data_IF_574613787067
#
_entry.id   IF_574613787067
#
_cell.length_a   1.000
_cell.length_b   1.000
_cell.length_c   1.000
_cell.angle_alpha   90.00
_cell.angle_beta   90.00
_cell.angle_gamma   90.00
#
_symmetry.space_group_name_H-M   'P 1'
#
loop_
_entity.id
_entity.type
_entity.pdbx_description
1 polymer ?
#
# COMPACT_ATOMS: atom_id res chain seq x y z
N UNK A 1 0.42 -9.11 -24.39
CA UNK A 1 0.34 -8.32 -24.05
C UNK A 1 0.94 -8.64 -22.20
N UNK A 2 1.40 -7.17 -22.47
CA UNK A 2 2.17 -6.66 -20.75
C UNK A 2 0.85 -6.51 -19.78
N UNK A 3 0.89 -6.21 -18.28
CA UNK A 3 0.42 -5.89 -17.27
C UNK A 3 -0.37 -4.46 -17.85
N UNK A 4 0.50 -3.54 -18.56
CA UNK A 4 -0.12 -2.06 -18.54
C UNK A 4 -0.62 -1.75 -19.95
N UNK A 5 -1.01 -3.27 -20.53
CA UNK A 5 -1.85 -2.77 -21.59
C UNK A 5 -0.70 -3.23 -23.02
N UNK A 6 0.48 -2.55 -23.05
CA UNK A 6 1.26 -2.88 -23.34
C UNK A 6 1.11 -4.63 -24.74
N UNK A 7 1.50 -4.46 -26.21
CA UNK A 7 1.83 -5.48 -26.80
C UNK A 7 3.27 -5.72 -27.15
N UNK A 8 4.02 -7.06 -26.84
CA UNK A 8 5.20 -7.26 -27.16
C UNK A 8 5.44 -8.32 -27.95
N UNK A 9 6.31 -9.04 -28.75
CA UNK A 9 6.36 -10.16 -29.45
C UNK A 9 6.86 -11.14 -28.18
N UNK A 10 6.19 -12.63 -28.33
CA UNK A 10 6.09 -13.84 -27.53
C UNK A 10 7.34 -14.04 -27.95
N UNK A 11 8.17 -14.21 -26.50
CA UNK A 11 9.57 -15.41 -26.42
C UNK A 11 9.38 -16.61 -25.45
N UNK A 12 9.46 -17.75 -25.60
CA UNK A 12 9.53 -18.76 -25.22
C UNK A 12 10.70 -18.81 -23.94
N UNK A 13 11.68 -18.34 -24.39
CA UNK A 13 12.92 -18.33 -23.51
C UNK A 13 12.45 -17.11 -22.58
N UNK A 14 11.72 -16.38 -21.97
CA UNK A 14 11.40 -16.03 -20.94
C UNK A 14 10.65 -16.74 -20.26
N UNK A 15 9.81 -17.88 -20.84
CA UNK A 15 9.35 -18.78 -19.77
C UNK A 15 10.24 -19.73 -19.48
N UNK A 16 10.97 -20.00 -20.59
CA UNK A 16 12.10 -21.24 -19.64
C UNK A 16 13.14 -20.57 -18.59
N UNK A 17 13.23 -19.45 -18.82
CA UNK A 17 14.14 -19.07 -17.65
C UNK A 17 13.61 -18.82 -16.83
N UNK A 18 12.34 -18.40 -16.22
CA UNK A 18 11.64 -18.34 -15.46
C UNK A 18 11.37 -19.56 -14.74
N UNK A 19 10.91 -20.40 -15.71
CA UNK A 19 10.97 -22.07 -14.53
C UNK A 19 12.07 -22.26 -14.09
N UNK A 20 13.19 -21.86 -14.94
CA UNK A 20 14.38 -22.28 -14.45
C UNK A 20 15.39 -21.83 -12.83
N UNK A 21 14.69 -20.96 -12.67
CA UNK A 21 14.96 -19.98 -11.58
C UNK A 21 14.20 -20.34 -10.53
N UNK A 22 12.96 -21.00 -10.81
CA UNK A 22 11.84 -21.73 -9.86
C UNK A 22 12.82 -23.18 -9.45
N UNK A 23 13.20 -23.40 -10.20
CA UNK A 23 13.93 -24.75 -10.17
C UNK A 23 15.43 -24.34 -8.88
N UNK A 24 16.60 -23.85 -9.47
CA UNK A 24 17.25 -23.17 -8.64
C UNK A 24 16.99 -22.72 -7.22
N UNK A 25 16.00 -22.21 -6.80
CA UNK A 25 15.31 -21.79 -6.12
C UNK A 25 14.73 -23.00 -5.02
N UNK A 26 15.03 -24.13 -5.74
CA UNK A 26 15.04 -25.42 -4.89
C UNK A 26 16.04 -26.21 -4.07
N UNK A 27 16.46 -25.90 -5.18
CA UNK A 27 18.25 -26.84 -5.48
C UNK A 27 17.93 -27.86 -5.63
N UNK A 28 16.68 -28.17 -6.56
CA UNK A 28 16.55 -29.42 -7.47
C UNK A 28 17.33 -29.72 -8.63
N UNK A 29 18.19 -30.52 -9.30
CA UNK A 29 18.98 -30.37 -10.24
C UNK A 29 17.89 -30.18 -11.34
N UNK A 30 18.06 -29.47 -12.18
CA UNK A 30 17.33 -29.39 -13.71
C UNK A 30 18.29 -29.66 -15.12
N UNK A 31 17.79 -30.25 -16.04
CA UNK A 31 18.25 -30.10 -17.11
C UNK A 31 17.53 -29.19 -18.05
N UNK A 32 18.20 -28.99 -19.24
CA UNK A 32 17.90 -28.16 -20.10
C UNK A 32 16.44 -28.67 -21.12
N UNK A 33 16.97 -29.81 -21.39
CA UNK A 33 15.53 -30.38 -22.07
C UNK A 33 14.66 -30.23 -21.19
N UNK A 34 14.20 -30.84 -19.65
CA UNK A 34 12.99 -31.25 -18.67
C UNK A 34 12.51 -29.13 -19.00
N UNK A 35 13.12 -28.36 -19.36
CA UNK A 35 12.64 -27.11 -18.47
C UNK A 35 12.23 -26.31 -20.51
N UNK A 36 12.69 -27.04 -21.65
CA UNK A 36 12.40 -26.84 -22.93
C UNK A 36 11.17 -27.29 -22.54
N UNK A 37 10.89 -28.88 -22.86
CA UNK A 37 9.63 -29.82 -22.49
C UNK A 37 8.58 -28.41 -21.92
N UNK A 38 8.83 -28.41 -20.43
CA UNK A 38 7.59 -27.69 -19.62
C UNK A 38 7.14 -26.37 -20.38
N UNK A 39 8.37 -25.36 -21.29
CA UNK A 39 7.88 -24.48 -22.11
C UNK A 39 7.24 -24.72 -22.93
N UNK A 40 7.16 -25.77 -24.21
CA UNK A 40 6.68 -26.50 -24.60
C UNK A 40 4.80 -26.98 -24.46
N UNK A 41 5.05 -27.36 -23.54
CA UNK A 41 3.61 -27.54 -22.93
C UNK A 41 2.79 -26.80 -22.69
N UNK A 42 3.64 -25.77 -21.69
CA UNK A 42 2.80 -24.00 -21.78
C UNK A 42 2.17 -23.40 -22.88
N UNK A 43 3.30 -23.50 -24.11
CA UNK A 43 2.78 -22.80 -24.89
C UNK A 43 2.18 -23.47 -25.95
N UNK A 44 1.74 -24.97 -26.10
CA UNK A 44 0.49 -25.46 -26.45
C UNK A 44 -0.40 -25.38 -25.78
N UNK A 45 -0.97 -24.55 -24.77
CA UNK A 45 -1.60 -24.17 -24.62
C UNK A 45 -2.41 -22.81 -25.07
N UNK A 46 -1.58 -22.54 -25.77
CA UNK A 46 -2.15 -21.04 -26.53
C UNK A 46 -3.28 -21.10 -27.68
N UNK A 47 -4.09 -20.73 -27.54
CA UNK A 47 -5.41 -21.17 -28.67
C UNK A 47 -5.82 -19.76 -29.38
N UNK A 48 -4.79 -18.31 -28.69
CA UNK A 48 -5.29 -17.17 -29.41
C UNK A 48 -4.10 -16.32 -30.01
N UNK A 49 -3.50 -15.53 -30.53
CA UNK A 49 -2.68 -15.19 -31.31
C UNK A 49 -2.14 -14.10 -30.61
N UNK A 50 -2.43 -13.33 -29.41
CA UNK A 50 -2.86 -12.72 -28.40
C UNK A 50 -2.67 -13.33 -26.86
N UNK A 51 -2.28 -13.44 -26.25
CA UNK A 51 -1.98 -13.44 -24.47
C UNK A 51 -1.70 -12.89 -23.77
N UNK A 52 -2.43 -13.09 -22.38
CA UNK A 52 -1.93 -12.18 -21.39
C UNK A 52 -0.82 -12.73 -20.58
N UNK A 53 0.10 -11.60 -20.07
CA UNK A 53 1.45 -11.80 -19.44
C UNK A 53 0.49 -13.21 -17.51
N UNK A 54 -0.33 -12.66 -16.98
CA UNK A 54 -1.17 -13.24 -16.36
C UNK A 54 -1.54 -14.43 -16.36
N UNK A 55 -1.88 -14.72 -17.88
CA UNK A 55 -2.50 -16.45 -18.60
C UNK A 55 -1.81 -17.08 -18.59
N UNK A 56 -0.48 -16.61 -19.20
CA UNK A 56 1.02 -17.40 -19.66
C UNK A 56 1.37 -17.85 -18.00
N UNK A 57 1.37 -16.84 -17.11
CA UNK A 57 2.22 -17.64 -15.58
C UNK A 57 0.88 -18.58 -14.88
N UNK A 58 -0.59 -18.50 -15.18
CA UNK A 58 -1.34 -19.34 -14.34
C UNK A 58 -1.02 -20.36 -15.60
N UNK A 59 -0.56 -20.76 -16.81
CA UNK A 59 -0.20 -22.21 -17.24
C UNK A 59 0.68 -22.62 -16.68
N UNK A 60 1.84 -21.72 -16.53
CA UNK A 60 3.51 -21.94 -16.65
C UNK A 60 2.61 -22.66 -14.87
N UNK A 61 2.07 -22.33 -13.77
CA UNK A 61 1.58 -22.76 -12.65
C UNK A 61 1.23 -24.29 -12.47
N UNK A 62 0.18 -24.16 -13.48
CA UNK A 62 -0.61 -25.47 -13.88
C UNK A 62 0.44 -26.45 -14.76
N UNK A 63 0.90 -26.37 -15.00
CA UNK A 63 2.38 -27.40 -15.82
C UNK A 63 3.23 -27.77 -14.80
N UNK A 64 3.61 -26.87 -13.97
CA UNK A 64 4.76 -27.23 -12.89
C UNK A 64 3.97 -28.28 -11.80
N UNK A 65 2.85 -27.66 -11.59
CA UNK A 65 2.01 -28.48 -10.65
C UNK A 65 1.62 -29.62 -11.19
N UNK A 66 1.67 -30.56 -12.36
CA UNK A 66 1.83 -31.68 -12.44
C UNK A 66 3.23 -32.40 -12.88
N UNK A 67 4.22 -31.74 -12.88
CA UNK A 67 5.42 -32.28 -13.25
C UNK A 67 6.44 -32.39 -12.07
N UNK A 68 6.70 -30.86 -11.12
CA UNK A 68 7.16 -30.98 -10.10
C UNK A 68 6.88 -30.04 -8.78
N UNK A 69 5.69 -30.31 -8.20
CA UNK A 69 5.06 -29.68 -7.40
C UNK A 69 5.88 -28.92 -6.30
N UNK A 70 6.98 -28.97 -5.66
CA UNK A 70 7.79 -28.76 -4.71
C UNK A 70 8.73 -27.33 -5.86
N UNK A 71 8.69 -26.78 -7.28
CA UNK A 71 8.83 -25.89 -7.83
C UNK A 71 7.87 -25.38 -7.95
N UNK A 72 6.53 -25.91 -8.47
CA UNK A 72 5.89 -25.07 -8.74
C UNK A 72 5.51 -23.85 -7.45
N UNK A 73 5.24 -24.65 -6.08
CA UNK A 73 5.06 -23.81 -4.88
C UNK A 73 6.42 -22.30 -5.19
N UNK A 74 7.05 -22.70 -5.27
CA UNK A 74 8.66 -21.88 -5.09
C UNK A 74 8.25 -20.63 -6.41
N UNK A 75 7.70 -20.86 -7.22
CA UNK A 75 6.90 -20.18 -8.04
C UNK A 75 6.36 -19.57 -8.23
N UNK A 76 5.17 -20.05 -7.49
CA UNK A 76 3.67 -19.43 -6.82
C UNK A 76 4.48 -18.46 -6.58
N UNK A 77 5.33 -18.64 -4.88
CA UNK A 77 5.62 -17.52 -3.66
C UNK A 77 6.02 -16.58 -4.29
N UNK A 78 7.37 -16.81 -5.60
CA UNK A 78 8.16 -15.44 -5.78
C UNK A 78 7.17 -14.45 -6.63
N UNK A 79 6.15 -15.48 -7.75
CA UNK A 79 4.94 -14.57 -8.32
C UNK A 79 4.36 -13.54 -7.61
N UNK A 80 3.59 -14.16 -6.44
CA UNK A 80 2.88 -13.50 -5.74
C UNK A 80 3.90 -12.30 -4.86
N UNK A 81 5.06 -12.57 -3.99
CA UNK A 81 6.20 -11.31 -3.92
C UNK A 81 6.10 -10.40 -4.73
N UNK A 82 6.42 -10.61 -6.45
CA UNK A 82 6.60 -9.83 -7.20
C UNK A 82 5.40 -8.45 -7.63
N UNK A 83 4.27 -9.52 -7.43
CA UNK A 83 3.14 -8.45 -7.50
C UNK A 83 2.87 -7.71 -6.37
N UNK A 84 2.91 -8.36 -4.93
CA UNK A 84 3.37 -7.23 -3.74
C UNK A 84 3.95 -6.04 -4.24
N UNK A 85 5.09 -6.41 -4.36
CA UNK A 85 6.31 -5.46 -4.33
C UNK A 85 5.98 -4.41 -5.56
N UNK A 86 5.60 -4.92 -6.47
CA UNK A 86 4.98 -4.10 -7.77
C UNK A 86 3.54 -2.87 -7.12
N UNK A 87 2.73 -3.62 -6.70
CA UNK A 87 1.61 -2.97 -6.06
C UNK A 87 1.73 -2.31 -5.36
N UNK A 88 3.08 -2.43 -4.17
CA UNK A 88 3.55 -1.43 -3.20
C UNK A 88 3.92 -0.34 -4.17
N UNK A 89 5.36 -0.29 -4.80
CA UNK A 89 5.66 0.42 -5.33
C UNK A 89 4.81 1.50 -6.42
N UNK A 90 3.75 0.82 -6.97
CA UNK A 90 2.66 1.87 -7.98
C UNK A 90 2.11 2.68 -6.80
N UNK A 91 1.48 1.96 -5.76
CA UNK A 91 0.51 2.81 -4.67
C UNK A 91 1.22 3.69 -4.22
N UNK A 92 2.58 3.97 -3.79
CA UNK A 92 3.79 4.88 -3.13
C UNK A 92 4.12 6.11 -4.44
N UNK A 93 4.22 5.40 -6.16
CA UNK A 93 4.00 6.34 -6.90
C UNK A 93 2.99 7.18 -7.07
N UNK A 94 1.87 6.95 -7.02
CA UNK A 94 0.85 7.31 -7.57
C UNK A 94 0.45 8.20 -6.64
N UNK A 95 0.68 8.00 -5.36
CA UNK A 95 0.30 9.15 -3.93
C UNK A 95 1.64 9.95 -4.42
N UNK A 96 2.50 9.66 -4.28
CA UNK A 96 3.84 10.94 -4.55
C UNK A 96 3.41 11.96 -6.28
N UNK A 97 2.88 11.41 -6.89
CA UNK A 97 2.78 11.63 -8.36
C UNK A 97 1.49 12.50 -8.49
N UNK A 98 0.39 12.66 -7.61
CA UNK A 98 -0.76 13.37 -7.02
C UNK A 98 -0.48 14.65 -6.32
N UNK A 99 0.62 14.01 -5.21
CA UNK A 99 0.64 15.39 -4.50
C UNK A 99 1.88 16.31 -5.14
N UNK A 100 2.69 16.20 -5.96
CA UNK A 100 3.72 16.80 -7.04
C UNK A 100 2.59 17.43 -7.78
N UNK A 101 1.70 16.47 -8.54
CA UNK A 101 0.93 17.18 -9.59
C UNK A 101 -0.10 18.07 -9.32
N UNK A 102 -0.06 18.85 -8.19
CA UNK A 102 -1.20 19.36 -7.42
C UNK A 102 -1.69 20.37 -8.66
N UNK A 103 -2.87 20.71 -8.98
CA UNK A 103 -3.29 21.72 -9.49
C UNK A 103 -3.78 23.02 -8.23
N UNK A 104 -3.31 24.40 -8.89
CA UNK A 104 -3.42 25.13 -7.55
C UNK A 104 -4.99 25.52 -6.92
N UNK A 105 -5.74 24.67 -7.68
CA UNK A 105 -7.07 25.08 -7.90
C UNK A 105 -7.88 23.87 -6.53
N UNK A 106 -7.42 22.49 -6.63
CA UNK A 106 -7.87 21.67 -5.48
C UNK A 106 -7.64 22.07 -4.00
N UNK A 107 -8.93 22.26 -3.95
CA UNK A 107 -9.38 22.21 -2.49
C UNK A 107 -9.22 21.54 -1.85
N UNK A 108 -9.44 20.10 -2.21
CA UNK A 108 -9.32 18.67 -1.88
C UNK A 108 -7.99 18.48 -1.09
N UNK A 109 -6.69 19.05 -1.63
CA UNK A 109 -5.43 19.10 -0.86
C UNK A 109 -5.07 20.11 -0.16
N UNK A 110 -6.31 21.23 0.38
CA UNK A 110 -6.13 22.34 1.06
C UNK A 110 -6.02 21.56 2.74
N UNK A 111 -5.16 21.24 3.96
CA UNK A 111 -5.19 21.43 5.20
C UNK A 111 -5.22 23.06 5.46
N UNK A 112 -6.37 23.05 6.45
CA UNK A 112 -7.07 24.39 7.06
C UNK A 112 -5.72 25.38 7.81
N UNK A 113 -4.74 24.23 8.11
CA UNK A 113 -3.28 24.79 8.86
C UNK A 113 -2.04 24.78 8.20
N UNK A 114 -2.18 24.42 6.71
CA UNK A 114 -1.32 24.49 6.01
C UNK A 114 -1.22 24.44 4.58
N UNK A 115 -0.69 25.13 3.82
CA UNK A 115 -0.99 25.21 2.40
C UNK A 115 -0.09 24.25 1.98
N UNK A 116 -0.76 23.25 1.44
CA UNK A 116 -0.22 22.42 0.40
C UNK A 116 1.01 22.68 -0.95
N UNK A 117 0.52 23.84 -1.23
CA UNK A 117 1.75 24.22 -2.45
C UNK A 117 3.16 24.60 -2.02
N UNK A 118 3.05 24.61 -0.39
CA UNK A 118 4.36 24.89 0.07
C UNK A 118 5.44 23.73 0.19
N UNK A 119 6.83 23.55 0.12
CA UNK A 119 7.59 22.53 0.77
C UNK A 119 7.18 21.76 1.80
N UNK A 120 7.17 22.70 2.83
CA UNK A 120 6.58 22.03 3.85
C UNK A 120 4.95 21.26 4.29
N UNK A 121 4.58 21.67 3.17
CA UNK A 121 2.89 21.16 2.97
C UNK A 121 3.01 20.22 2.57
N UNK A 122 3.44 20.27 1.53
CA UNK A 122 3.83 18.90 0.49
C UNK A 122 4.24 17.38 1.36
N UNK A 123 5.31 18.30 2.44
CA UNK A 123 6.04 17.01 3.62
C UNK A 123 5.02 16.52 4.15
N UNK A 124 4.36 17.39 4.72
CA UNK A 124 2.70 17.03 5.91
C UNK A 124 2.20 16.28 4.71
N UNK A 125 1.83 16.37 3.55
CA UNK A 125 0.98 15.66 2.78
C UNK A 125 1.68 14.10 2.48
N UNK A 126 2.75 14.31 2.40
CA UNK A 126 3.12 12.60 2.35
C UNK A 126 3.38 11.92 3.50
N UNK A 127 3.69 12.39 4.66
CA UNK A 127 3.86 11.63 5.95
C UNK A 127 2.43 11.40 5.89
N UNK A 128 1.03 12.16 5.85
CA UNK A 128 -0.28 11.64 6.29
C UNK A 128 -0.43 10.60 5.19
N UNK A 129 -0.43 10.61 3.93
CA UNK A 129 -1.02 9.64 3.30
C UNK A 129 0.10 8.42 3.78
N UNK A 130 1.35 8.79 3.79
CA UNK A 130 1.74 7.04 4.33
C UNK A 130 1.21 6.90 5.52
N UNK A 131 1.15 7.47 6.38
CA UNK A 131 0.72 7.55 7.67
C UNK A 131 -0.89 6.28 7.49
N UNK A 132 -1.48 7.35 7.03
CA UNK A 132 -2.61 6.71 6.61
C UNK A 132 -2.67 5.17 5.97
N UNK A 133 -2.13 4.75 5.33
CA UNK A 133 -1.86 3.85 4.63
C UNK A 133 -1.24 2.60 5.13
N UNK A 134 -0.19 2.88 6.05
CA UNK A 134 0.00 2.25 7.25
C UNK A 134 -0.88 1.78 8.29
N UNK A 135 -1.35 2.41 8.82
CA UNK A 135 -2.64 2.61 9.68
C UNK A 135 -3.21 1.66 8.86
N UNK A 136 -4.07 1.57 7.82
CA UNK A 136 -5.23 0.74 7.34
C UNK A 136 -4.53 -0.72 7.53
N UNK A 137 -3.11 -1.03 6.49
CA UNK A 137 -2.80 -2.24 6.37
C UNK A 137 -1.96 -3.35 7.66
N UNK A 138 -1.57 -2.19 8.84
CA UNK A 138 -1.53 -3.02 9.99
C UNK A 138 -1.75 -2.32 10.98
N UNK A 139 -2.21 -1.99 11.78
CA UNK A 139 -2.75 -0.96 12.66
C UNK A 139 -4.14 -1.22 12.68
N UNK A 140 -5.07 -1.23 12.42
CA UNK A 140 -6.50 -1.26 12.68
C UNK A 140 -7.10 -2.73 11.64
N UNK A 141 -7.76 -3.51 12.47
CA UNK A 141 -8.46 -4.61 12.37
C UNK A 141 -9.18 -4.13 11.38
N UNK A 142 -8.59 -5.79 10.19
CA UNK A 142 -9.48 -5.69 9.07
C UNK A 142 -11.27 -5.10 8.57
N UNK A 143 -12.06 -5.24 9.52
CA UNK A 143 -13.43 -5.32 9.32
C UNK A 143 -13.73 -3.57 9.45
N UNK A 144 -12.45 -2.99 10.71
CA UNK A 144 -13.02 -1.36 10.54
C UNK A 144 -11.88 -0.74 9.48
N UNK A 145 -11.08 -1.20 8.96
CA UNK A 145 -10.77 -0.39 7.80
C UNK A 145 -11.08 -0.87 6.56
N UNK A 146 -12.17 -1.99 6.10
CA UNK A 146 -12.70 -1.93 5.23
C UNK A 146 -14.08 -1.19 5.49
N UNK A 147 -14.62 -1.06 6.38
CA UNK A 147 -15.98 -0.28 6.88
C UNK A 147 -15.21 1.45 6.58
N UNK A 148 -14.39 1.88 7.37
CA UNK A 148 -14.87 3.33 7.50
C UNK A 148 -14.33 3.55 5.81
N UNK A 149 -13.63 2.51 5.04
CA UNK A 149 -12.98 2.68 3.09
C UNK A 149 -14.30 2.70 2.24
N UNK A 150 -14.99 1.85 3.32
CA UNK A 150 -16.56 1.64 2.25
C UNK A 150 -17.79 2.79 2.62
N UNK A 151 -17.29 3.53 3.95
CA UNK A 151 -17.88 4.97 4.18
C UNK A 151 -19.15 4.62 5.25
N UNK A 152 -19.61 3.30 5.62
CA UNK A 152 -20.00 3.44 7.07
C UNK A 152 -20.06 3.76 8.11
N UNK A 153 -18.34 3.81 8.44
CA UNK A 153 -17.99 4.43 9.49
C UNK A 153 -16.66 5.72 9.11
N UNK A 154 -16.75 6.78 10.09
CA UNK A 154 -15.19 7.94 9.86
C UNK A 154 -14.80 7.30 11.22
N UNK A 155 -13.35 7.51 10.38
CA UNK A 155 -12.07 7.73 11.94
C UNK A 155 -11.30 8.60 11.50
N UNK A 156 -11.64 9.51 12.38
CA UNK A 156 -11.22 10.78 12.35
C UNK A 156 -9.94 10.67 12.14
N UNK A 157 -8.88 11.71 11.30
CA UNK A 157 -7.77 12.26 11.64
C UNK A 157 -6.57 11.04 11.95
N UNK A 158 -7.41 9.64 10.87
CA UNK A 158 -5.92 8.18 10.76
C UNK A 158 -4.95 8.66 10.43
N UNK A 159 -4.11 9.66 10.22
CA UNK A 159 -2.39 9.81 9.88
C UNK A 159 -2.11 9.68 11.19
N UNK A 160 -2.70 10.06 12.10
CA UNK A 160 -1.95 10.56 13.55
C UNK A 160 -2.51 8.93 14.10
N UNK A 161 -3.12 8.51 13.87
CA UNK A 161 -3.72 6.84 14.53
C UNK A 161 -2.24 5.91 15.17
N UNK A 162 -1.11 6.29 14.66
CA UNK A 162 0.11 5.70 14.88
C UNK A 162 1.00 5.73 16.49
N UNK A 163 0.59 7.78 15.74
CA UNK A 163 1.27 8.70 17.24
C UNK A 163 0.65 8.13 18.71
N UNK A 164 -0.70 7.60 18.33
CA UNK A 164 -1.52 7.96 19.27
C UNK A 164 -2.04 9.11 19.99
N UNK A 165 -1.63 9.81 19.21
CA UNK A 165 -2.18 11.35 19.52
C UNK A 165 -3.68 11.56 19.61
N UNK A 166 -4.20 12.49 20.61
CA UNK A 166 -5.60 12.76 20.72
C UNK A 166 -5.25 14.13 19.51
N UNK A 167 -6.38 13.93 18.70
CA UNK A 167 -6.28 15.42 17.84
C UNK A 167 -7.37 16.28 17.83
N UNK A 168 -8.73 15.47 18.54
CA UNK A 168 -9.61 16.60 19.07
C UNK A 168 -9.95 15.76 20.60
N UNK A 169 -10.06 16.93 21.20
CA UNK A 169 -10.12 16.66 22.63
C UNK A 169 -11.55 17.77 23.24
N UNK A 170 -12.48 17.08 24.31
CA UNK A 170 -13.48 18.03 24.49
C UNK A 170 -12.61 18.05 26.23
N UNK A 171 -13.07 19.75 26.17
CA UNK A 171 -12.23 19.94 27.65
C UNK A 171 -14.20 20.39 28.21
N UNK A 172 -13.98 19.79 29.86
CA UNK A 172 -15.16 20.78 30.40
C UNK A 172 -14.11 21.99 31.08
N UNK A 173 -14.98 23.00 30.64
CA UNK A 173 -14.04 24.24 31.23
C UNK A 173 -14.58 24.69 32.38
N UNK A 174 -15.48 24.41 32.94
CA UNK A 174 -16.27 24.96 33.76
C UNK A 174 -15.71 23.76 35.13
N UNK A 175 -15.12 22.55 34.45
CA UNK A 175 -14.52 21.59 35.68
C UNK A 175 -13.09 22.19 36.05
N UNK A 176 -11.97 22.41 34.89
CA UNK A 176 -10.79 23.11 34.89
C UNK A 176 -10.85 24.52 35.39
N UNK A 177 -12.06 25.24 35.28
CA UNK A 177 -11.82 26.51 35.81
C UNK A 177 -12.25 26.88 37.40
N UNK A 178 -12.78 25.69 37.77
CA UNK A 178 -13.50 25.94 39.26
C UNK A 178 -12.27 25.25 39.79
N UNK A 179 -11.39 24.53 39.84
CA UNK A 179 -10.38 23.77 40.30
C UNK A 179 -9.06 24.41 39.89
N UNK A 180 -9.02 25.13 38.91
CA UNK A 180 -7.66 25.05 38.36
C UNK A 180 -7.01 23.60 37.82
N UNK A 181 -5.68 24.01 37.18
CA UNK A 181 -5.11 22.54 37.12
C UNK A 181 -3.46 23.20 37.33
N UNK A 182 -2.54 21.84 37.08
CA UNK A 182 -1.81 21.97 36.69
C UNK A 182 -0.99 20.78 35.67
N UNK A 183 0.40 21.84 34.89
CA UNK A 183 1.00 21.20 33.85
C UNK A 183 2.62 21.30 34.25
N UNK A 184 3.37 20.51 33.55
CA UNK A 184 4.39 20.15 33.47
C UNK A 184 5.68 21.66 33.56
N UNK A 185 4.56 22.81 32.77
CA UNK A 185 5.31 24.08 32.89
C UNK A 185 4.64 25.13 33.66
N UNK A 186 3.64 24.62 34.95
CA UNK A 186 3.19 25.71 35.50
C UNK A 186 1.51 25.14 36.15
N UNK A 187 1.42 26.10 37.11
CA UNK A 187 -0.40 26.13 37.55
C UNK A 187 -1.05 27.16 37.65
N UNK A 188 -2.40 27.02 36.75
CA UNK A 188 -2.99 27.83 36.44
C UNK A 188 -4.38 27.70 37.75
N UNK A 189 -4.58 28.95 37.90
CA UNK A 189 -5.69 29.30 39.43
C UNK A 189 -6.88 29.47 39.05
N UNK A 190 -8.22 29.10 39.74
CA UNK A 190 -9.16 29.44 39.16
C UNK A 190 -9.29 31.13 38.73
N UNK A 191 -9.56 30.92 37.67
CA UNK A 191 -9.65 32.69 36.91
C UNK A 191 -10.53 33.74 37.95
N UNK A 192 -10.63 34.68 38.22
CA UNK A 192 -11.11 35.67 38.91
C UNK A 192 -11.98 36.52 38.28
N UNK A 193 -11.61 36.86 37.03
CA UNK A 193 -11.97 38.00 36.01
C UNK A 193 -12.63 37.22 34.70
N UNK A 194 -12.64 38.00 33.58
CA UNK A 194 -13.53 37.55 32.51
C UNK A 194 -11.99 37.42 31.61
N UNK A 195 -11.30 38.76 31.87
CA UNK A 195 -10.01 38.87 31.25
C UNK A 195 -9.02 37.78 31.55
N UNK A 196 -8.93 36.84 32.75
CA UNK A 196 -8.55 35.73 32.98
C UNK A 196 -8.69 34.79 32.65
N UNK A 197 -10.01 34.89 32.21
CA UNK A 197 -10.31 33.60 31.51
C UNK A 197 -10.48 33.37 30.43
N UNK A 198 -9.89 34.39 29.52
CA UNK A 198 -9.91 34.26 28.14
C UNK A 198 -8.24 34.68 27.96
N UNK A 199 -7.53 34.34 28.78
CA UNK A 199 -5.81 34.48 28.03
C UNK A 199 -5.52 32.92 28.85
#
# INVERSE_FOLDING_TARGET
IKRDGKQENFSAAKITNAIGKAFEATGIPQQREELDLITRQVVSHFSQPTIGVEEIQDLVENELMKVQPEVAKKYIIYRQWRNTERDRKTHIKHIMDGIVAIDKNDVNLSNANMSSHTPAGQMMTFASEITKDYTYKYLLPKKYAEAHQMGDIHIHDLDYYPTKTTTCIQYDLDDLFERGFHTKNGSIRTPQSIQSYAT
#
